data_IF_967449353878
#
_entry.id   IF_967449353878
#
_cell.length_a   1.000
_cell.length_b   1.000
_cell.length_c   1.000
_cell.angle_alpha   90.00
_cell.angle_beta   90.00
_cell.angle_gamma   90.00
#
_symmetry.space_group_name_H-M   'P 1'
#
loop_
_entity.id
_entity.type
_entity.pdbx_description
1 polymer ?
#
# COMPACT_ATOMS: atom_id res chain seq x y z
N UNK A 1 8.28 8.41 11.29
CA UNK A 1 7.12 8.93 11.95
C UNK A 1 5.85 8.74 10.56
N UNK A 2 4.62 8.21 10.45
CA UNK A 2 4.41 8.28 9.53
C UNK A 2 2.57 8.14 9.74
N UNK A 3 1.59 8.83 9.23
CA UNK A 3 0.40 8.70 9.12
C UNK A 3 -0.54 8.02 7.89
N UNK A 4 -1.45 6.81 8.47
CA UNK A 4 -2.08 6.19 6.74
C UNK A 4 -3.13 7.02 6.11
N UNK A 5 -3.49 7.09 5.53
CA UNK A 5 -4.50 8.05 4.64
C UNK A 5 -6.00 6.87 4.22
N UNK A 6 -6.70 6.37 4.52
CA UNK A 6 -7.26 5.04 4.48
C UNK A 6 -8.80 5.50 3.68
N UNK A 7 -8.41 5.77 2.28
CA UNK A 7 -9.72 6.23 1.60
C UNK A 7 -10.57 5.05 1.20
N UNK A 8 -11.40 4.33 1.82
CA UNK A 8 -12.67 3.45 1.34
C UNK A 8 -12.70 4.32 -0.37
N UNK A 9 -13.26 2.45 -0.85
CA UNK A 9 -13.74 2.94 -2.77
C UNK A 9 -14.49 2.83 -2.96
N UNK A 10 -15.36 1.41 -3.03
CA UNK A 10 -16.27 1.09 -3.48
C UNK A 10 -17.26 0.42 -2.01
N UNK A 11 -16.89 0.57 -1.25
CA UNK A 11 -18.31 0.08 -0.41
C UNK A 11 -18.49 1.06 0.97
N UNK A 12 -19.76 0.99 0.76
CA UNK A 12 -20.45 2.21 1.82
C UNK A 12 -20.42 3.24 1.31
N UNK A 13 -20.20 4.22 2.02
CA UNK A 13 -20.02 5.50 1.43
C UNK A 13 -18.33 6.15 0.88
N UNK A 14 -17.83 4.90 0.16
CA UNK A 14 -16.53 5.02 -0.01
C UNK A 14 -16.07 5.89 -1.79
N UNK A 15 -15.65 6.03 -1.99
CA UNK A 15 -14.92 7.25 -3.06
C UNK A 15 -15.91 7.16 -4.37
N UNK A 16 -16.47 5.79 -4.93
CA UNK A 16 -17.44 5.43 -5.64
C UNK A 16 -18.87 6.26 -5.70
N UNK A 17 -19.25 6.34 -4.46
CA UNK A 17 -20.69 6.48 -4.19
C UNK A 17 -20.21 8.11 -3.70
N UNK A 18 -19.05 8.54 -2.98
CA UNK A 18 -19.29 9.98 -2.63
C UNK A 18 -17.83 10.77 -2.54
N UNK A 19 -17.56 11.07 -3.63
CA UNK A 19 -15.87 11.41 -4.04
C UNK A 19 -15.50 12.48 -3.25
N UNK A 20 -16.34 13.48 -3.24
CA UNK A 20 -16.48 14.99 -3.00
C UNK A 20 -15.79 14.41 -1.41
N UNK A 21 -16.64 13.84 -0.65
CA UNK A 21 -16.64 13.88 1.21
C UNK A 21 -15.55 13.14 0.89
N UNK A 22 -14.82 11.90 0.30
CA UNK A 22 -13.99 11.25 0.75
C UNK A 22 -12.61 11.72 0.47
N UNK A 23 -12.63 12.79 -0.41
CA UNK A 23 -11.09 13.67 -1.25
C UNK A 23 -10.83 14.78 0.70
N UNK A 24 -12.32 15.40 0.83
CA UNK A 24 -12.04 16.00 1.58
C UNK A 24 -11.67 15.30 3.16
N UNK A 25 -12.06 14.45 3.34
CA UNK A 25 -11.31 13.68 4.85
C UNK A 25 -10.03 13.37 4.30
N UNK A 26 -9.32 12.72 3.47
CA UNK A 26 -7.89 12.29 2.71
C UNK A 26 -7.17 13.99 2.55
N UNK A 27 -7.72 14.52 1.94
CA UNK A 27 -6.39 15.93 2.13
C UNK A 27 -6.60 16.42 3.70
N UNK A 28 -7.51 16.49 4.53
CA UNK A 28 -7.46 17.13 6.04
C UNK A 28 -6.34 16.38 6.17
N UNK A 29 -6.16 14.52 6.17
CA UNK A 29 -5.37 14.03 6.59
C UNK A 29 -3.84 14.19 5.95
N UNK A 30 -3.69 14.39 4.87
CA UNK A 30 -2.36 15.08 4.20
C UNK A 30 -2.09 16.35 4.80
N UNK A 31 -2.85 17.28 4.71
CA UNK A 31 -2.77 18.52 4.74
C UNK A 31 -2.02 18.39 6.79
N UNK A 32 -2.86 17.97 7.25
CA UNK A 32 -2.47 17.84 8.82
C UNK A 32 -0.86 17.58 8.96
N UNK A 33 -0.25 16.40 7.83
CA UNK A 33 0.49 15.40 8.45
C UNK A 33 1.84 16.55 7.98
N UNK A 34 1.79 17.37 6.65
CA UNK A 34 2.79 17.96 6.28
C UNK A 34 2.75 19.35 7.22
N UNK A 35 1.57 19.61 8.26
CA UNK A 35 1.74 20.82 9.06
C UNK A 35 2.41 20.65 10.05
N UNK A 36 2.73 18.82 10.37
CA UNK A 36 3.78 18.56 11.65
C UNK A 36 4.60 17.89 11.05
N UNK A 37 4.92 17.98 10.21
CA UNK A 37 6.41 17.43 9.75
C UNK A 37 6.44 15.59 9.62
N UNK A 38 5.44 15.28 9.32
CA UNK A 38 5.39 13.85 9.45
C UNK A 38 5.26 12.60 7.76
N UNK A 39 5.49 12.07 7.68
CA UNK A 39 4.83 11.01 6.32
C UNK A 39 3.79 11.28 5.98
N UNK A 40 2.54 10.59 4.91
CA UNK A 40 1.86 10.38 4.67
C UNK A 40 1.56 9.54 3.59
N UNK A 41 0.57 8.24 3.87
CA UNK A 41 0.56 7.57 2.89
C UNK A 41 -0.86 7.54 2.63
N UNK A 42 -0.81 7.91 1.38
CA UNK A 42 -2.41 8.15 0.94
C UNK A 42 -2.81 6.83 0.35
N UNK A 43 -3.86 6.49 0.74
CA UNK A 43 -3.56 4.75 0.35
C UNK A 43 -5.47 4.90 -0.22
N UNK A 44 -5.38 4.37 -1.31
CA UNK A 44 -6.87 3.83 -2.50
C UNK A 44 -7.01 2.29 -1.70
N UNK A 45 -8.09 1.90 -0.41
CA UNK A 45 -8.60 0.89 -0.14
C UNK A 45 -9.63 0.89 -0.34
N UNK A 46 -9.32 -0.25 -1.70
CA UNK A 46 -9.70 -0.92 -2.53
C UNK A 46 -9.66 -2.70 -2.79
N UNK A 47 -10.35 -3.89 -2.77
CA UNK A 47 -10.13 -4.64 -3.19
C UNK A 47 -9.97 -5.35 -4.73
N UNK A 48 -10.12 -4.80 -5.62
CA UNK A 48 -10.72 -5.29 -7.10
C UNK A 48 -10.25 -3.72 -8.00
N UNK A 49 -9.25 -3.02 -7.16
CA UNK A 49 -8.75 -1.87 -7.32
C UNK A 49 -8.45 -1.88 -9.89
N UNK A 50 -8.13 -2.73 -10.24
CA UNK A 50 -7.96 -2.98 -11.52
C UNK A 50 -9.55 -2.57 -12.25
N UNK A 51 -10.81 -3.21 -11.51
CA UNK A 51 -12.19 -3.16 -11.88
C UNK A 51 -12.28 -0.85 -11.84
N UNK A 52 -11.32 -0.03 -11.34
CA UNK A 52 -11.57 1.06 -11.08
C UNK A 52 -10.36 1.97 -11.13
N UNK A 53 -9.87 1.43 -12.33
CA UNK A 53 -8.25 2.13 -12.93
C UNK A 53 -8.34 3.33 -13.21
N UNK A 54 -9.51 3.59 -14.03
CA UNK A 54 -9.23 4.95 -14.47
C UNK A 54 -9.70 6.02 -13.11
N UNK A 55 -10.17 6.09 -12.54
CA UNK A 55 -11.10 6.50 -11.30
C UNK A 55 -9.38 6.79 -10.55
N UNK A 56 -8.72 5.73 -10.34
CA UNK A 56 -7.58 5.49 -9.06
C UNK A 56 -6.54 6.60 -9.81
N UNK A 57 -6.26 6.14 -11.59
CA UNK A 57 -5.74 7.30 -12.15
C UNK A 57 -5.89 8.80 -12.35
N UNK A 58 -7.65 9.35 -12.33
CA UNK A 58 -7.78 10.37 -11.90
C UNK A 58 -7.63 10.80 -10.86
N UNK A 59 -7.65 10.22 -9.47
CA UNK A 59 -7.39 10.31 -8.04
C UNK A 59 -6.04 10.73 -7.87
N UNK A 60 -5.32 9.88 -8.42
CA UNK A 60 -3.57 10.10 -7.89
C UNK A 60 -2.60 10.90 -8.49
N UNK A 61 -3.29 11.13 -10.06
CA UNK A 61 -3.23 12.15 -10.95
C UNK A 61 -3.22 13.96 -10.20
N UNK A 62 -4.56 13.78 -9.19
CA UNK A 62 -5.15 14.92 -8.44
C UNK A 62 -4.07 15.17 -7.14
N UNK A 63 -3.77 14.15 -6.77
CA UNK A 63 -2.24 13.97 -5.10
C UNK A 63 -1.51 14.67 -5.70
N UNK A 64 -0.67 13.45 -7.27
CA UNK A 64 0.65 14.06 -7.34
C UNK A 64 0.50 15.72 -8.07
N UNK A 65 -0.39 16.02 -8.68
CA UNK A 65 -0.09 17.40 -9.25
C UNK A 65 -0.55 18.51 -8.02
N UNK A 66 -1.69 17.92 -6.83
CA UNK A 66 -1.28 18.93 -5.53
C UNK A 66 0.06 19.38 -4.83
N UNK A 67 0.43 17.85 -4.12
CA UNK A 67 1.12 17.51 -3.51
C UNK A 67 2.42 16.98 -3.71
N UNK A 68 2.66 16.62 -4.73
CA UNK A 68 3.70 15.77 -4.89
C UNK A 68 5.01 16.47 -5.08
N UNK A 69 5.20 17.95 -4.96
CA UNK A 69 6.38 18.71 -4.48
C UNK A 69 6.30 18.60 -3.22
N UNK A 70 6.13 17.77 -2.31
CA UNK A 70 5.98 17.96 -0.95
C UNK A 70 6.97 16.09 -0.65
N UNK A 71 7.84 15.79 0.24
CA UNK A 71 8.54 15.29 0.77
C UNK A 71 7.88 14.10 1.23
N UNK A 72 6.93 14.53 1.85
CA UNK A 72 6.32 13.53 3.10
C UNK A 72 4.66 12.52 2.40
N UNK A 73 4.67 13.06 1.25
CA UNK A 73 3.47 11.95 0.14
C UNK A 73 4.24 10.53 -0.06
N UNK A 74 3.69 9.55 0.13
CA UNK A 74 3.53 8.24 0.15
C UNK A 74 2.77 8.00 -0.35
N UNK A 75 2.47 6.80 -1.66
CA UNK A 75 1.53 6.69 -2.50
C UNK A 75 0.89 5.13 -2.37
N UNK A 76 -0.19 4.72 -2.29
CA UNK A 76 -0.37 3.25 -1.95
C UNK A 76 -1.80 3.01 -3.16
N UNK A 77 -1.15 2.70 -4.25
CA UNK A 77 -2.42 2.42 -5.19
C UNK A 77 -2.94 1.71 -5.46
N UNK A 78 -3.03 0.66 -4.71
CA UNK A 78 -3.43 -0.93 -4.15
C UNK A 78 -3.56 -1.71 -3.03
N UNK A 79 -4.19 -1.50 -2.51
CA UNK A 79 -4.60 -1.69 -0.73
C UNK A 79 -4.07 -3.22 -0.75
N UNK A 80 -5.18 -4.03 -0.99
CA UNK A 80 -5.23 -5.58 -1.17
C UNK A 80 -5.63 -6.43 -2.01
N UNK A 81 -5.09 -6.60 -3.36
CA UNK A 81 -5.43 -7.06 -4.02
C UNK A 81 -5.84 -8.84 -3.89
N UNK A 82 -7.21 -9.21 -4.00
CA UNK A 82 -7.64 -10.34 -3.82
C UNK A 82 -6.83 -11.66 -4.59
N UNK A 83 -7.44 -12.93 -4.49
CA UNK A 83 -6.41 -13.96 -5.20
C UNK A 83 -6.38 -13.87 -6.67
N UNK A 84 -6.00 -13.02 -6.97
CA UNK A 84 -5.65 -12.39 -8.34
C UNK A 84 -4.75 -12.88 -9.08
N UNK A 85 -4.11 -13.15 -10.00
CA UNK A 85 -2.32 -13.06 -10.85
C UNK A 85 -2.00 -12.07 -10.61
N UNK A 86 -0.83 -12.07 -10.37
CA UNK A 86 0.12 -10.70 -10.52
C UNK A 86 0.80 -10.76 -12.03
N UNK A 87 0.91 -11.01 -12.45
CA UNK A 87 1.64 -10.76 -14.01
C UNK A 87 0.88 -10.31 -15.09
N UNK A 88 -0.77 -10.66 -14.75
CA UNK A 88 -2.29 -10.29 -15.94
C UNK A 88 -2.79 -9.18 -15.31
N UNK A 89 -2.66 -9.62 -13.72
CA UNK A 89 -3.58 -8.41 -13.29
C UNK A 89 -3.40 -7.19 -12.58
N UNK A 90 -2.69 -7.29 -11.88
CA UNK A 90 -1.66 -6.59 -10.86
C UNK A 90 -1.13 -5.73 -11.06
N UNK A 91 -0.21 -6.42 -11.87
CA UNK A 91 1.65 -5.34 -12.42
C UNK A 91 0.60 -4.47 -12.95
N UNK A 92 0.05 -5.00 -14.57
CA UNK A 92 -0.43 -3.79 -15.70
C UNK A 92 -1.24 -2.93 -14.83
N UNK A 93 -2.07 -2.76 -13.92
CA UNK A 93 -2.99 -1.70 -13.35
C UNK A 93 -1.42 -0.60 -12.61
N UNK A 94 -1.17 -1.71 -11.89
CA UNK A 94 0.31 -0.84 -11.19
C UNK A 94 1.27 0.05 -12.25
N UNK A 95 1.30 -0.40 -13.34
CA UNK A 95 2.09 -0.12 -14.28
C UNK A 95 1.24 1.77 -15.13
N UNK A 96 0.05 1.50 -15.00
CA UNK A 96 -0.68 2.26 -15.28
C UNK A 96 -0.57 3.61 -14.84
N UNK A 97 -0.82 3.26 -13.81
CA UNK A 97 -1.27 4.42 -12.23
C UNK A 97 0.07 4.76 -12.08
N UNK A 98 1.46 3.93 -11.84
CA UNK A 98 2.73 4.47 -11.60
C UNK A 98 3.07 5.38 -12.68
N UNK A 99 2.67 5.12 -13.61
CA UNK A 99 2.88 6.35 -15.12
C UNK A 99 2.15 7.61 -15.17
N UNK A 100 0.87 7.50 -14.45
CA UNK A 100 0.31 8.78 -14.01
C UNK A 100 0.69 9.67 -12.93
N UNK A 101 1.37 8.71 -12.12
CA UNK A 101 1.46 9.48 -10.58
C UNK A 101 3.20 10.22 -11.46
N UNK A 102 3.75 9.43 -11.94
CA UNK A 102 5.53 10.01 -12.27
C UNK A 102 5.63 11.10 -13.63
N UNK A 103 4.09 11.14 -14.09
CA UNK A 103 3.96 12.04 -15.23
C UNK A 103 3.56 14.00 -14.19
N UNK A 104 3.10 13.71 -12.58
CA UNK A 104 3.19 14.79 -12.09
C UNK A 104 4.25 14.86 -10.76
N UNK A 105 4.82 13.88 -10.46
CA UNK A 105 5.75 13.53 -8.92
C UNK A 105 6.60 12.62 -9.70
N UNK A 106 8.01 12.67 -10.24
CA UNK A 106 8.64 12.03 -10.55
C UNK A 106 9.52 11.15 -9.51
N UNK A 107 9.65 11.41 -8.24
CA UNK A 107 10.70 10.79 -7.15
C UNK A 107 10.41 10.43 -5.91
N UNK A 108 8.89 11.42 -5.43
CA UNK A 108 8.02 10.37 -4.16
C UNK A 108 7.80 8.88 -3.74
N UNK A 109 8.15 8.00 -2.82
CA UNK A 109 7.53 6.78 -2.72
C UNK A 109 6.19 6.38 -3.33
N UNK A 110 6.21 5.16 -4.05
CA UNK A 110 5.03 4.25 -4.00
C UNK A 110 4.93 2.90 -3.78
N UNK A 111 4.09 2.42 -2.77
CA UNK A 111 4.03 1.22 -2.46
C UNK A 111 3.26 0.51 -3.10
N UNK A 112 3.28 -0.90 -4.08
CA UNK A 112 2.33 -1.74 -4.72
C UNK A 112 1.56 -2.85 -4.27
N UNK A 113 0.71 -3.07 -3.73
CA UNK A 113 -0.11 -4.07 -3.47
C UNK A 113 0.24 -5.15 -4.15
N UNK A 114 0.27 -6.33 -3.48
CA UNK A 114 0.64 -7.98 -3.87
C UNK A 114 -0.48 -8.53 -3.77
N UNK A 115 -0.23 -9.66 -4.69
CA UNK A 115 -2.06 -10.86 -4.74
C UNK A 115 -2.47 -11.00 -2.89
N UNK A 116 -3.71 -11.62 -2.94
CA UNK A 116 -3.75 -12.58 -1.70
C UNK A 116 -3.53 -11.37 -0.49
N UNK A 117 -4.14 -10.64 -0.57
CA UNK A 117 -4.06 -9.59 0.58
C UNK A 117 -2.83 -9.30 0.91
N UNK A 118 -2.08 -8.54 0.28
CA UNK A 118 -0.82 -8.26 0.10
C UNK A 118 -0.08 -8.73 0.92
N UNK A 119 -0.08 -10.25 0.19
CA UNK A 119 0.59 -11.15 1.39
C UNK A 119 2.00 -12.47 0.17
N UNK A 120 2.21 -11.74 -1.30
CA UNK A 120 2.41 -12.92 -2.23
C UNK A 120 3.40 -11.71 -3.00
N UNK A 121 4.53 -10.97 -2.10
CA UNK A 121 5.30 -9.93 -2.53
C UNK A 121 6.51 -10.74 -3.40
N UNK A 122 7.01 -12.15 -3.00
CA UNK A 122 7.44 -13.19 -3.62
C UNK A 122 7.46 -13.26 -5.17
N UNK A 123 5.81 -13.44 -5.35
CA UNK A 123 5.88 -12.87 -6.74
C UNK A 123 5.75 -11.81 -7.41
N UNK A 124 5.90 -10.71 -6.90
CA UNK A 124 6.10 -9.48 -7.02
C UNK A 124 7.32 -9.07 -7.54
N UNK A 125 8.06 -9.72 -6.53
CA UNK A 125 9.77 -9.27 -6.91
C UNK A 125 10.33 -10.30 -7.69
N UNK A 126 9.74 -11.39 -8.57
CA UNK A 126 10.08 -11.76 -9.49
C UNK A 126 9.65 -11.44 -10.81
N UNK A 127 8.94 -10.54 -10.36
CA UNK A 127 8.45 -9.36 -12.06
C UNK A 127 8.16 -7.91 -11.55
N UNK A 128 8.83 -7.58 -11.39
CA UNK A 128 8.80 -6.01 -10.78
C UNK A 128 7.94 -5.33 -11.73
N UNK A 129 7.62 -3.97 -11.13
CA UNK A 129 7.29 -3.29 -12.12
C UNK A 129 8.45 -1.91 -12.32
N UNK A 130 8.94 -1.86 -13.55
CA UNK A 130 10.17 -0.95 -13.83
C UNK A 130 9.79 0.58 -13.12
N UNK A 131 10.79 0.79 -12.46
CA UNK A 131 10.55 2.45 -12.18
C UNK A 131 11.99 2.64 -10.83
N UNK A 132 11.40 3.40 -10.54
CA UNK A 132 12.67 4.24 -9.29
C UNK A 132 11.35 4.42 -8.12
N UNK A 133 12.08 4.79 -7.12
CA UNK A 133 11.47 4.90 -5.36
C UNK A 133 9.90 3.94 -5.21
N UNK A 134 10.21 2.35 -5.75
CA UNK A 134 8.87 1.47 -5.74
C UNK A 134 9.60 0.63 -4.68
N UNK A 135 8.25 0.49 -3.93
CA UNK A 135 8.26 -0.75 -3.00
C UNK A 135 7.20 -1.14 -2.95
N UNK A 136 7.16 -2.58 -2.21
CA UNK A 136 6.28 -3.44 -2.35
C UNK A 136 5.15 -4.37 -0.80
N UNK A 137 3.90 -3.84 -1.27
CA UNK A 137 2.98 -4.05 0.39
C UNK A 137 3.21 -5.85 0.33
N UNK A 138 3.37 -5.83 2.10
CA UNK A 138 2.94 -6.72 2.83
C UNK A 138 2.06 -6.55 3.92
N UNK A 139 1.18 -6.82 3.80
CA UNK A 139 0.29 -7.14 5.15
C UNK A 139 0.30 -8.33 6.00
N UNK A 140 0.22 -8.40 7.44
CA UNK A 140 0.18 -9.27 8.15
C UNK A 140 -0.53 -9.29 9.16
N UNK A 141 -1.27 -10.17 9.51
CA UNK A 141 -2.09 -10.02 11.06
C UNK A 141 -1.57 -11.40 12.07
N UNK A 142 -0.58 -10.97 13.11
CA UNK A 142 0.29 -11.72 14.08
C UNK A 142 -0.58 -12.72 14.76
N UNK A 143 -1.74 -13.00 14.44
CA UNK A 143 -2.96 -14.02 14.84
C UNK A 143 -2.78 -15.32 13.94
N UNK A 144 -2.45 -14.88 12.51
CA UNK A 144 -2.64 -16.10 11.26
C UNK A 144 -1.65 -15.98 10.52
N UNK A 145 -0.78 -14.70 10.55
CA UNK A 145 1.14 -15.05 9.34
C UNK A 145 1.56 -14.97 10.15
N UNK A 146 2.68 -16.00 10.42
CA UNK A 146 3.40 -16.26 10.90
C UNK A 146 4.92 -16.59 10.41
N UNK A 147 5.33 -17.42 10.59
CA UNK A 147 6.95 -17.97 9.44
C UNK A 147 6.85 -18.14 8.07
N UNK A 148 5.97 -18.84 7.59
CA UNK A 148 5.71 -18.82 6.16
C UNK A 148 5.67 -17.41 5.46
N UNK A 149 5.26 -16.26 6.17
CA UNK A 149 5.08 -14.95 5.40
C UNK A 149 5.96 -14.71 5.16
N UNK A 150 6.87 -14.27 6.81
CA UNK A 150 8.27 -14.01 6.88
C UNK A 150 9.19 -14.26 5.48
N UNK A 151 8.98 -15.73 5.22
CA UNK A 151 9.90 -16.33 4.57
C UNK A 151 9.75 -15.59 3.12
N UNK A 152 8.18 -15.26 2.44
CA UNK A 152 7.91 -15.22 1.59
C UNK A 152 8.42 -13.20 1.30
N UNK A 153 8.42 -12.37 2.48
CA UNK A 153 9.23 -10.92 2.22
C UNK A 153 10.36 -11.27 2.47
N UNK A 154 11.53 -11.98 3.02
CA UNK A 154 12.53 -12.54 3.32
C UNK A 154 13.07 -13.15 1.68
N UNK A 155 12.56 -13.63 1.05
CA UNK A 155 12.46 -14.10 -0.51
C UNK A 155 12.39 -12.69 -1.26
N UNK A 156 11.79 -12.04 -1.13
CA UNK A 156 11.50 -10.53 -1.69
C UNK A 156 12.72 -10.04 -1.59
N UNK A 157 13.10 -9.35 -0.22
CA UNK A 157 14.08 -8.54 0.15
C UNK A 157 15.43 -8.99 -0.56
N UNK A 158 15.65 -10.53 -0.59
CA UNK A 158 17.04 -11.27 -0.99
C UNK A 158 17.09 -11.23 -2.61
N UNK A 159 15.95 -10.42 -3.72
CA UNK A 159 15.83 -10.20 -4.49
C UNK A 159 16.15 -8.54 -4.44
N UNK A 160 16.48 -7.81 -3.62
CA UNK A 160 17.13 -6.28 -4.03
C UNK A 160 15.91 -5.46 -3.72
N UNK A 161 14.59 -5.75 -3.87
CA UNK A 161 13.19 -5.16 -4.17
C UNK A 161 13.05 -4.67 -2.73
N UNK A 162 12.36 -2.96 -2.46
CA UNK A 162 11.99 -2.77 -1.21
C UNK A 162 10.42 -2.93 -1.19
N UNK A 163 10.69 -3.51 0.36
CA UNK A 163 9.30 -4.20 0.96
C UNK A 163 8.70 -3.39 2.05
N UNK A 164 7.19 -2.64 2.13
CA UNK A 164 6.94 -2.09 2.74
C UNK A 164 5.49 -2.36 3.55
N UNK A 165 5.78 -2.38 5.08
CA UNK A 165 4.36 -3.20 5.85
C UNK A 165 3.67 -1.62 6.13
N UNK A 166 2.27 -1.79 5.03
CA UNK A 166 1.37 -0.30 5.31
C UNK A 166 0.74 -0.97 6.39
N UNK A 167 0.25 -1.82 6.77
CA UNK A 167 -1.01 -2.07 7.42
C UNK A 167 -0.44 -3.79 8.36
N UNK A 168 -0.80 -3.43 9.15
CA UNK A 168 -0.53 -4.93 10.42
C UNK A 168 -1.07 -5.13 11.13
N UNK A 169 -1.51 -6.47 11.70
CA UNK A 169 -2.44 -6.19 13.20
C UNK A 169 -1.74 -7.20 14.17
N UNK A 170 -2.33 -7.37 15.79
CA UNK A 170 -1.77 -7.93 16.55
C UNK A 170 -2.69 -9.18 16.93
N UNK A 171 -3.77 -9.06 15.94
CA UNK A 171 -4.56 -9.94 16.30
C UNK A 171 -4.76 -11.16 14.99
N UNK A 172 -6.01 -12.21 14.61
CA UNK A 172 -6.41 -12.41 13.70
C UNK A 172 -6.59 -11.91 12.86
N UNK A 173 -6.56 -12.56 11.23
CA UNK A 173 -6.56 -11.58 10.17
C UNK A 173 -7.87 -11.33 10.26
N UNK A 174 -9.11 -11.85 10.69
CA UNK A 174 -10.78 -11.24 10.62
C UNK A 174 -10.76 -10.34 11.97
N UNK A 175 -9.39 -9.61 12.16
CA UNK A 175 -9.83 -8.49 13.19
C UNK A 175 -10.19 -8.91 14.64
N UNK A 176 -10.54 -10.33 14.79
CA UNK A 176 -10.80 -10.85 16.10
C UNK A 176 -9.92 -11.32 16.91
N UNK A 177 -9.93 -12.27 18.31
CA UNK A 177 -9.43 -12.82 18.92
C UNK A 177 -8.23 -12.12 19.73
N UNK A 178 -7.70 -12.50 20.27
CA UNK A 178 -6.63 -12.45 21.73
C UNK A 178 -4.96 -12.05 20.79
N UNK A 179 -4.38 -10.87 21.28
CA UNK A 179 -3.04 -10.27 20.76
C UNK A 179 -2.09 -11.35 20.90
N UNK A 180 -1.74 -11.75 20.07
CA UNK A 180 -0.72 -13.05 19.98
C UNK A 180 0.59 -12.42 19.73
N UNK A 181 0.89 -11.66 21.25
CA UNK A 181 2.19 -11.25 21.72
C UNK A 181 3.85 -11.97 21.17
N UNK A 182 3.56 -12.99 21.02
CA UNK A 182 4.73 -13.67 20.70
C UNK A 182 5.22 -13.51 19.36
N UNK A 183 4.31 -13.61 18.42
CA UNK A 183 4.17 -13.58 17.16
C UNK A 183 4.26 -12.16 16.70
N UNK A 184 3.55 -11.00 17.51
CA UNK A 184 3.65 -9.65 17.14
C UNK A 184 4.92 -9.54 17.53
N UNK A 185 6.00 -9.83 18.49
CA UNK A 185 7.40 -9.28 18.64
C UNK A 185 8.15 -10.05 18.07
N UNK A 186 8.45 -11.78 17.23
CA UNK A 186 8.86 -12.03 15.86
C UNK A 186 8.69 -10.81 14.88
N UNK A 187 7.77 -10.35 14.36
CA UNK A 187 7.84 -9.90 13.50
C UNK A 187 8.28 -8.34 13.28
N UNK A 188 8.00 -7.40 14.51
CA UNK A 188 9.02 -6.55 14.75
C UNK A 188 10.60 -6.90 15.32
N UNK A 189 11.19 -8.00 14.94
CA UNK A 189 12.32 -8.14 15.62
C UNK A 189 12.47 -8.75 14.23
N UNK A 190 12.34 -9.02 13.36
CA UNK A 190 12.32 -9.41 11.71
C UNK A 190 12.38 -8.14 10.85
N UNK A 191 11.08 -7.19 11.01
CA UNK A 191 11.70 -5.84 10.44
C UNK A 191 12.57 -4.81 10.95
N UNK A 192 12.95 -5.12 12.03
CA UNK A 192 13.52 -3.77 12.81
C UNK A 192 15.38 -4.31 12.33
N UNK A 193 15.83 -5.89 12.02
CA UNK A 193 16.90 -6.27 11.18
C UNK A 193 16.89 -6.30 9.72
N UNK A 194 15.88 -5.56 9.17
CA UNK A 194 15.69 -5.28 7.80
C UNK A 194 15.03 -4.24 6.90
N UNK A 195 15.90 -3.29 7.94
CA UNK A 195 15.60 -1.75 7.45
C UNK A 195 16.57 -1.32 6.32
#
# INVERSE_FOLDING_TARGET
NLVRAVMGIEVGNGYLSNKQYQMSLVEAVIKGAIDNGIYVLVDWQDFNAQDHQSQAIEFFTYIAQTYGNNPHIIYEPFNEPLQVDWTSVVRPYHVAVVAAIRARDPDNVIVLGTPTWSQDVDLAANNPVSGINLCYTVHFYAGTHKQAFRDKMQAALNKGVCVFVTEYGTVNADGNGAVDQASTQEWYTYMDNNQ
#
